data_IF_184459908641
#
_entry.id   IF_184459908641
#
_cell.length_a   1.000
_cell.length_b   1.000
_cell.length_c   1.000
_cell.angle_alpha   90.00
_cell.angle_beta   90.00
_cell.angle_gamma   90.00
#
_symmetry.space_group_name_H-M   'P 1'
#
loop_
_entity.id
_entity.type
_entity.pdbx_description
1 polymer ?
#
# COMPACT_ATOMS: atom_id res chain seq x y z
N UNK A 1 -47.67 14.16 7.48
CA UNK A 1 -47.97 12.52 6.37
C UNK A 1 -46.31 12.91 5.71
N UNK A 2 -45.67 12.67 6.09
CA UNK A 2 -44.00 12.77 5.25
C UNK A 2 -43.77 11.58 4.55
N UNK A 3 -43.64 11.04 3.49
CA UNK A 3 -43.01 10.40 2.03
C UNK A 3 -41.70 10.45 1.90
N UNK A 4 -41.27 9.15 2.19
CA UNK A 4 -39.49 8.94 2.30
C UNK A 4 -39.32 9.35 0.48
N UNK A 5 -38.20 10.37 0.30
CA UNK A 5 -37.27 9.58 -0.72
C UNK A 5 -35.85 9.16 -0.15
N UNK A 6 -35.92 8.05 -0.69
CA UNK A 6 -34.69 7.17 -0.20
C UNK A 6 -33.28 8.14 -0.98
N UNK A 7 -32.59 8.16 -0.07
CA UNK A 7 -30.97 8.54 -0.51
C UNK A 7 -30.81 7.67 -1.26
N UNK A 8 -30.01 8.42 -3.24
CA UNK A 8 -29.37 7.27 -3.77
C UNK A 8 -28.46 6.43 -3.25
N UNK A 9 -28.77 5.30 -3.72
CA UNK A 9 -28.10 4.24 -3.28
C UNK A 9 -26.50 3.95 -4.00
N UNK A 10 -26.32 4.95 -5.26
CA UNK A 10 -25.64 5.18 -6.27
C UNK A 10 -24.08 6.02 -5.25
N UNK A 11 -24.20 6.87 -4.33
CA UNK A 11 -23.41 7.68 -3.55
C UNK A 11 -23.01 6.65 -2.50
N UNK A 12 -22.19 5.51 -2.63
CA UNK A 12 -21.26 5.26 -1.80
C UNK A 12 -20.50 6.61 -1.46
N UNK A 13 -20.85 6.91 -0.29
CA UNK A 13 -19.53 7.89 0.46
C UNK A 13 -18.28 7.16 0.24
N UNK A 14 -17.42 8.44 -0.12
CA UNK A 14 -16.01 7.79 -0.13
C UNK A 14 -15.74 7.21 1.28
N UNK A 15 -15.66 7.66 2.23
CA UNK A 15 -15.78 6.82 3.50
C UNK A 15 -16.09 5.71 3.82
N UNK A 16 -17.43 4.85 2.97
CA UNK A 16 -17.13 3.64 3.40
C UNK A 16 -16.85 2.64 2.27
N UNK A 17 -16.53 3.09 0.81
CA UNK A 17 -15.55 2.67 0.15
C UNK A 17 -14.33 2.80 0.87
N UNK A 18 -13.57 3.75 1.72
CA UNK A 18 -12.32 3.54 1.95
C UNK A 18 -12.18 2.75 3.33
N UNK A 19 -13.23 2.35 4.03
CA UNK A 19 -13.34 1.28 4.96
C UNK A 19 -13.44 0.04 4.44
N UNK A 20 -13.96 -0.48 3.23
CA UNK A 20 -13.67 -1.95 2.76
C UNK A 20 -12.42 -1.69 2.36
N UNK A 21 -11.99 -0.70 1.58
CA UNK A 21 -10.85 -0.49 1.13
C UNK A 21 -9.52 -1.35 2.35
N UNK A 22 -10.03 -1.06 3.59
CA UNK A 22 -9.22 -0.80 4.72
C UNK A 22 -9.02 -2.35 5.41
N UNK A 23 -10.22 -2.74 5.06
CA UNK A 23 -10.53 -3.97 5.21
C UNK A 23 -9.63 -5.14 4.94
N UNK A 24 -10.02 -5.29 3.42
CA UNK A 24 -9.52 -5.73 2.89
C UNK A 24 -7.90 -5.55 2.58
N UNK A 25 -7.63 -4.66 2.54
CA UNK A 25 -5.41 -4.56 3.16
C UNK A 25 -5.49 -5.08 4.77
N UNK A 26 -6.16 -4.95 5.84
CA UNK A 26 -5.83 -5.47 6.75
C UNK A 26 -5.93 -6.81 6.42
N UNK A 27 -6.60 -7.40 5.71
CA UNK A 27 -6.85 -9.41 5.51
C UNK A 27 -5.42 -9.51 4.72
N UNK A 28 -5.15 -8.93 3.84
CA UNK A 28 -3.97 -9.82 2.85
C UNK A 28 -2.44 -9.13 4.25
N UNK A 29 -2.60 -7.94 5.04
CA UNK A 29 -1.69 -8.01 5.84
C UNK A 29 -1.85 -8.63 6.63
N UNK A 30 -2.61 -9.27 7.85
CA UNK A 30 -2.44 -10.39 8.44
C UNK A 30 -1.56 -11.82 7.70
N UNK A 31 -2.39 -12.36 6.84
CA UNK A 31 -1.55 -13.37 5.89
C UNK A 31 -0.15 -13.25 5.77
N UNK A 32 0.78 -11.99 5.63
CA UNK A 32 1.58 -11.56 5.07
C UNK A 32 2.32 -11.33 6.39
N UNK A 33 1.65 -11.11 7.36
CA UNK A 33 2.27 -11.05 8.95
C UNK A 33 2.74 -12.35 9.39
N UNK A 34 1.92 -13.25 9.34
CA UNK A 34 1.77 -14.80 9.20
C UNK A 34 3.28 -15.38 8.36
N UNK A 35 2.70 -15.17 7.08
CA UNK A 35 3.85 -16.07 6.35
C UNK A 35 5.60 -15.07 6.27
N UNK A 36 5.59 -13.72 6.58
CA UNK A 36 6.71 -12.91 7.29
C UNK A 36 6.92 -12.84 8.51
N UNK A 37 6.63 -12.94 9.85
CA UNK A 37 7.05 -12.65 10.74
C UNK A 37 6.95 -11.36 10.73
N UNK A 38 6.95 -10.42 10.15
CA UNK A 38 7.16 -9.13 10.31
C UNK A 38 5.73 -8.38 10.71
N UNK A 39 5.46 -7.26 10.78
CA UNK A 39 4.45 -6.17 11.53
C UNK A 39 4.30 -5.54 9.75
N UNK A 40 2.91 -5.46 10.06
CA UNK A 40 2.65 -4.21 8.76
C UNK A 40 2.10 -3.42 9.21
N UNK A 41 3.08 -2.14 7.93
CA UNK A 41 3.33 -0.62 8.59
C UNK A 41 2.10 -0.09 7.26
N UNK A 42 1.49 0.78 7.79
CA UNK A 42 0.82 1.52 6.61
C UNK A 42 1.59 2.84 6.54
N UNK A 43 1.68 3.08 4.77
CA UNK A 43 2.26 3.96 4.25
C UNK A 43 1.29 5.44 4.03
N UNK A 44 1.52 6.78 4.54
CA UNK A 44 0.58 7.21 4.47
C UNK A 44 1.27 8.38 3.12
N UNK A 45 0.44 8.90 2.39
CA UNK A 45 1.11 10.56 2.18
C UNK A 45 2.19 11.66 2.72
N UNK A 46 3.29 11.67 2.01
CA UNK A 46 4.43 11.68 2.38
C UNK A 46 5.65 10.94 3.06
N UNK A 47 5.56 9.67 3.03
CA UNK A 47 5.97 8.83 3.54
C UNK A 47 7.06 8.52 2.95
N UNK A 48 8.41 8.41 3.49
CA UNK A 48 9.38 7.20 2.59
C UNK A 48 9.13 5.93 2.85
N UNK A 49 9.23 5.26 1.62
CA UNK A 49 9.09 3.81 1.56
C UNK A 49 10.51 3.38 1.16
N UNK A 50 11.12 2.51 1.81
CA UNK A 50 12.40 1.57 1.47
C UNK A 50 12.36 0.15 1.56
N UNK A 51 12.73 -0.39 1.00
CA UNK A 51 12.97 -2.14 1.51
C UNK A 51 12.95 -2.77 -0.17
N UNK A 52 13.48 -4.10 0.32
CA UNK A 52 12.54 -5.18 -1.02
C UNK A 52 11.70 -5.47 -1.20
N UNK A 53 11.15 -4.93 -2.42
CA UNK A 53 10.57 -5.25 -3.35
C UNK A 53 9.93 -7.06 -3.16
N UNK A 54 9.55 -7.51 -2.49
CA UNK A 54 9.34 -8.98 -2.10
C UNK A 54 8.22 -9.44 -3.03
N UNK A 55 7.34 -9.22 -3.78
CA UNK A 55 6.08 -9.48 -4.68
C UNK A 55 5.17 -8.48 -4.64
N UNK A 56 4.35 -9.28 -5.94
CA UNK A 56 3.06 -7.95 -6.09
C UNK A 56 1.62 -8.70 -5.79
N UNK A 57 0.74 -8.38 -5.18
CA UNK A 57 -0.54 -8.87 -4.58
C UNK A 57 -1.57 -8.54 -5.42
N UNK A 58 -2.70 -9.06 -5.81
CA UNK A 58 -3.73 -8.56 -6.49
C UNK A 58 -4.80 -8.86 -5.23
N UNK A 59 -5.35 -7.32 -5.57
CA UNK A 59 -6.59 -7.37 -4.10
C UNK A 59 -7.71 -6.84 -4.85
N UNK A 60 -9.02 -7.13 -4.80
CA UNK A 60 -10.21 -6.33 -5.49
C UNK A 60 -10.40 -5.00 -5.54
N UNK A 61 -9.83 -4.23 -4.63
CA UNK A 61 -9.85 -2.66 -5.28
C UNK A 61 -8.22 -2.25 -5.66
N UNK A 62 -7.02 -3.44 -6.08
CA UNK A 62 -6.43 -3.23 -7.08
C UNK A 62 -4.93 -3.70 -6.91
N UNK A 63 -4.27 -3.48 -7.53
CA UNK A 63 -2.58 -4.35 -6.86
C UNK A 63 -1.68 -3.65 -6.10
N UNK A 64 -1.19 -4.13 -4.94
CA UNK A 64 -0.34 -3.77 -4.10
C UNK A 64 0.92 -4.02 -4.47
N UNK A 65 1.76 -3.60 -4.02
CA UNK A 65 3.54 -4.14 -3.93
C UNK A 65 3.73 -4.26 -2.57
N UNK A 66 4.64 -5.48 -2.21
CA UNK A 66 4.84 -5.79 -0.95
C UNK A 66 6.50 -5.39 -0.62
N UNK A 67 6.10 -4.28 0.07
CA UNK A 67 7.98 -3.62 0.05
C UNK A 67 8.06 -4.13 1.46
N UNK A 68 9.33 -5.33 1.24
CA UNK A 68 9.42 -5.59 3.24
C UNK A 68 11.01 -5.10 3.60
N UNK A 69 10.82 -4.80 4.99
CA UNK A 69 12.20 -4.21 5.64
C UNK A 69 12.52 -5.17 6.59
N UNK A 70 13.28 -4.78 7.33
CA UNK A 70 13.91 -5.43 7.96
C UNK A 70 13.27 -5.94 9.41
N UNK A 71 12.27 -4.91 9.45
CA UNK A 71 11.24 -5.35 11.08
C UNK A 71 9.89 -5.14 10.75
N UNK A 72 9.56 -4.84 9.42
CA UNK A 72 8.40 -4.42 9.01
C UNK A 72 8.20 -4.73 7.82
N UNK A 73 6.55 -4.51 7.02
CA UNK A 73 6.49 -4.34 5.26
C UNK A 73 5.54 -3.51 5.17
N UNK A 74 5.43 -2.90 4.06
CA UNK A 74 4.68 -2.28 3.68
C UNK A 74 4.08 -2.83 2.50
N UNK A 75 2.62 -2.50 2.03
CA UNK A 75 1.93 -2.32 1.47
C UNK A 75 1.49 -1.25 0.54
N UNK A 76 2.06 -0.82 -0.42
CA UNK A 76 2.04 0.36 -1.45
C UNK A 76 1.27 -0.10 -2.90
N UNK A 77 0.17 0.97 -3.42
CA UNK A 77 -0.19 1.02 -4.93
C UNK A 77 0.74 0.57 -5.67
N UNK A 78 0.42 -0.28 -6.32
CA UNK A 78 1.72 -1.30 -7.54
C UNK A 78 1.53 0.43 -8.51
N UNK A 79 2.72 -0.22 -9.18
CA UNK A 79 3.64 0.80 -10.35
C UNK A 79 4.16 0.19 -11.20
N UNK A 80 4.04 -0.08 -12.33
CA UNK A 80 4.16 -0.89 -14.01
C UNK A 80 5.62 -0.82 -13.34
N UNK A 81 6.21 -0.28 -13.24
CA UNK A 81 8.27 -0.16 -13.17
C UNK A 81 9.24 -0.82 -12.07
N UNK A 82 7.62 -1.94 -11.29
CA UNK A 82 7.76 -2.31 -9.87
C UNK A 82 8.17 -3.71 -10.61
N UNK A 83 7.53 -4.52 -11.36
CA UNK A 83 7.59 -5.51 -11.73
C UNK A 83 8.94 -6.29 -12.41
N UNK A 84 9.81 -4.92 -12.89
CA UNK A 84 11.06 -5.55 -13.53
C UNK A 84 12.28 -5.75 -12.15
N UNK A 85 11.61 -5.37 -10.97
CA UNK A 85 12.33 -5.33 -9.97
C UNK A 85 11.58 -6.12 -8.50
N UNK A 86 11.08 -6.81 -8.89
CA UNK A 86 10.99 -7.88 -7.72
C UNK A 86 12.18 -8.74 -6.97
N UNK A 87 12.43 -8.68 -5.82
CA UNK A 87 13.55 -9.42 -5.18
C UNK A 87 14.67 -8.16 -5.33
N UNK A 88 14.36 -6.81 -5.71
CA UNK A 88 15.42 -5.68 -5.48
C UNK A 88 15.07 -4.78 -4.67
N UNK A 89 15.80 -4.05 -4.06
CA UNK A 89 15.82 -2.72 -3.24
C UNK A 89 15.58 -1.87 -4.41
N UNK A 90 13.93 -0.95 -3.30
CA UNK A 90 13.34 0.30 -3.96
C UNK A 90 13.57 0.83 -2.92
N UNK A 91 13.72 2.32 -2.89
CA UNK A 91 12.98 3.14 -2.15
C UNK A 91 12.22 4.36 -3.37
N UNK A 92 11.30 5.37 -2.21
CA UNK A 92 10.39 5.94 -2.60
C UNK A 92 9.58 6.81 -2.14
N UNK A 93 9.58 8.22 -2.35
CA UNK A 93 8.67 8.90 -1.73
C UNK A 93 6.91 8.78 -2.17
N UNK A 94 6.09 8.97 -1.06
CA UNK A 94 4.52 8.66 -1.32
C UNK A 94 4.13 10.55 -1.74
N UNK A 95 3.84 10.44 -2.69
CA UNK A 95 3.29 11.89 -2.97
C UNK A 95 1.89 11.74 -3.53
N UNK A 96 1.16 13.06 -3.32
CA UNK A 96 -0.66 13.06 -3.34
C UNK A 96 -1.10 12.55 -5.08
N UNK A 97 -0.07 12.41 -6.18
CA UNK A 97 -0.22 11.55 -7.52
C UNK A 97 0.29 10.33 -7.73
N UNK A 98 0.78 9.39 -6.47
CA UNK A 98 1.55 8.27 -6.34
C UNK A 98 2.84 8.58 -5.61
N UNK A 99 3.10 7.13 -6.11
CA UNK A 99 4.99 7.12 -5.18
C UNK A 99 6.37 7.44 -6.20
N UNK A 100 7.01 8.21 -6.18
CA UNK A 100 8.27 8.28 -7.31
C UNK A 100 8.98 7.56 -6.77
N UNK A 101 9.43 6.41 -7.30
CA UNK A 101 10.11 5.04 -7.11
C UNK A 101 11.82 5.31 -7.55
N UNK A 102 12.80 5.13 -7.00
CA UNK A 102 14.16 4.98 -7.37
C UNK A 102 14.41 3.37 -6.94
N UNK A 103 15.23 2.87 -7.91
CA UNK A 103 15.53 1.41 -7.71
C UNK A 103 16.82 1.49 -8.02
N UNK A 104 17.64 0.50 -7.32
CA UNK A 104 18.85 0.06 -6.81
C UNK A 104 19.67 0.55 -6.23
N UNK A 105 18.97 1.78 -5.37
CA UNK A 105 20.09 2.78 -4.83
C UNK A 105 19.54 3.00 -3.62
N UNK A 106 19.41 2.05 -2.80
CA UNK A 106 19.49 2.10 -1.23
C UNK A 106 20.37 3.19 -0.92
N UNK A 107 20.42 3.99 -1.28
CA UNK A 107 21.53 5.69 -0.67
C UNK A 107 21.10 5.59 0.88
N UNK A 108 22.18 4.62 1.81
CA UNK A 108 21.99 4.83 2.92
C UNK A 108 21.70 5.92 3.76
N UNK A 109 20.73 6.08 4.75
CA UNK A 109 20.69 7.08 5.88
C UNK A 109 21.77 7.98 5.99
N UNK A 110 21.31 9.48 5.33
CA UNK A 110 22.24 10.59 5.48
C UNK A 110 21.52 10.62 7.38
N UNK A 111 22.21 10.18 8.56
CA UNK A 111 22.17 10.50 9.28
C UNK A 111 23.05 11.99 9.66
N UNK A 112 21.93 12.86 10.32
CA UNK A 112 22.68 14.07 10.83
C UNK A 112 22.31 14.02 12.01
#
# INVERSE_FOLDING_TARGET
MWTSAAGDPAALAPSVLNLLHRRELRGVAVSLEVETGKAFREVGAGAHVEGRLREIVEMGSGKFAVVERAKDFALVPWRPVLDRHIGKEVSGLVREGGINWTIGRAQGREIE
#
